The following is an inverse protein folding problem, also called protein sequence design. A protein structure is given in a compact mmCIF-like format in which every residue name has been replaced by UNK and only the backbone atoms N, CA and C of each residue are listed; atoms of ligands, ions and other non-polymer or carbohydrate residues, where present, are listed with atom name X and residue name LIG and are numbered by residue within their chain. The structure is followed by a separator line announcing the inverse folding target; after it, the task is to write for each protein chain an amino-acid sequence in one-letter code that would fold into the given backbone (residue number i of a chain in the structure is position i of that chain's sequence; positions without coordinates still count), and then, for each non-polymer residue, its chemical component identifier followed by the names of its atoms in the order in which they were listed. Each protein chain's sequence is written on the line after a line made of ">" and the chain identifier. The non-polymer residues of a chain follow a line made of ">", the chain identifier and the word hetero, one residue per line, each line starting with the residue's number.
data_IF_509438914474
#
_entry.id   IF_509438914474
#
_cell.length_a   1.000
_cell.length_b   1.000
_cell.length_c   1.000
_cell.angle_alpha   90.00
_cell.angle_beta   90.00
_cell.angle_gamma   90.00
#
_symmetry.space_group_name_H-M   'P 1'
#
loop_
_entity.id
_entity.type
_entity.pdbx_description
1 polymer ?
#
# COMPACT_ATOMS: atom_id res chain seq x y z
N UNK A 1 30.63 38.12 39.18
CA UNK A 1 31.32 37.85 37.93
C UNK A 1 31.11 36.04 38.05
N UNK A 2 30.12 35.59 36.83
CA UNK A 2 30.33 34.51 35.82
C UNK A 2 28.90 33.45 36.49
N UNK A 3 27.70 34.08 35.46
CA UNK A 3 26.78 32.79 35.27
C UNK A 3 26.89 32.25 34.15
N UNK A 4 28.29 31.70 33.61
CA UNK A 4 27.68 31.16 32.20
C UNK A 4 27.35 29.25 32.19
N UNK A 5 26.39 29.16 31.53
CA UNK A 5 26.20 27.50 31.22
C UNK A 5 24.83 26.97 31.85
N UNK A 6 23.97 26.94 31.22
CA UNK A 6 23.71 25.30 30.74
C UNK A 6 22.55 25.23 29.64
N UNK A 7 22.72 25.60 28.72
CA UNK A 7 22.13 24.52 27.62
C UNK A 7 22.18 23.29 27.59
N UNK A 8 20.85 22.86 28.55
CA UNK A 8 20.83 21.30 28.31
C UNK A 8 19.39 20.77 28.20
N UNK A 9 19.00 20.36 27.12
CA UNK A 9 17.82 19.40 26.61
C UNK A 9 17.07 20.28 25.75
N UNK A 10 17.06 20.59 24.68
CA UNK A 10 16.36 20.32 23.74
C UNK A 10 16.22 19.32 23.05
N UNK A 11 16.85 18.01 23.68
CA UNK A 11 15.99 16.34 23.54
C UNK A 11 15.56 15.80 24.28
N UNK A 12 14.38 16.57 25.22
CA UNK A 12 13.24 15.98 26.10
C UNK A 12 12.70 15.59 25.15
N UNK A 13 12.09 14.66 24.52
CA UNK A 13 11.13 14.09 24.15
C UNK A 13 10.01 14.13 23.58
N UNK A 14 10.74 13.67 21.92
CA UNK A 14 9.53 13.51 21.22
C UNK A 14 8.52 12.68 21.98
N UNK A 15 7.37 12.88 23.11
CA UNK A 15 6.83 11.91 24.39
C UNK A 15 5.78 11.06 23.23
N UNK A 16 6.39 10.23 23.30
CA UNK A 16 5.25 9.44 23.05
C UNK A 16 3.69 9.13 23.59
N UNK A 17 3.18 10.17 22.92
CA UNK A 17 1.77 10.79 23.90
C UNK A 17 0.96 9.75 23.95
N UNK A 18 0.69 8.29 23.47
CA UNK A 18 0.02 6.85 23.47
C UNK A 18 0.69 6.75 24.98
N UNK A 19 1.30 7.00 25.83
CA UNK A 19 1.81 6.26 26.47
C UNK A 19 1.58 6.62 28.08
N UNK A 20 0.41 8.08 27.89
CA UNK A 20 -0.36 8.94 29.11
C UNK A 20 -1.20 8.38 29.88
N UNK A 21 -1.54 8.15 30.51
CA UNK A 21 -2.65 7.53 31.34
C UNK A 21 -3.84 8.89 32.11
N UNK A 22 -4.70 9.45 31.59
CA UNK A 22 -5.01 11.27 31.85
C UNK A 22 -6.78 11.29 31.36
N UNK A 23 -7.29 12.27 31.70
CA UNK A 23 -9.16 12.70 31.13
C UNK A 23 -8.59 12.82 29.36
N UNK A 24 -7.64 13.45 28.95
CA UNK A 24 -7.62 13.86 28.01
C UNK A 24 -6.73 12.25 26.59
N UNK A 25 -6.17 11.68 27.10
CA UNK A 25 -6.09 10.20 26.65
C UNK A 25 -7.11 8.93 26.78
N UNK A 26 -8.34 9.17 27.59
CA UNK A 26 -9.14 8.45 27.79
C UNK A 26 -9.92 8.01 26.99
N UNK A 27 -10.23 8.71 25.56
CA UNK A 27 -10.47 8.73 24.27
C UNK A 27 -9.92 7.44 23.49
N UNK A 28 -8.68 7.41 23.91
CA UNK A 28 -7.13 6.12 23.49
C UNK A 28 -7.70 5.26 23.66
N UNK A 29 -8.55 4.40 23.19
CA UNK A 29 -9.01 2.79 23.97
C UNK A 29 -7.83 2.01 22.91
N UNK A 30 -6.22 2.26 23.52
CA UNK A 30 -5.81 0.86 22.62
C UNK A 30 -6.20 -0.55 23.14
N UNK A 31 -7.14 -1.14 22.72
CA UNK A 31 -7.12 -2.07 22.40
C UNK A 31 -6.49 -3.09 22.00
N UNK A 32 -5.94 -4.06 23.01
CA UNK A 32 -4.79 -5.27 22.47
C UNK A 32 -5.12 -5.98 21.84
N UNK A 33 -5.75 -5.40 20.62
CA UNK A 33 -6.41 -6.35 19.52
C UNK A 33 -5.54 -5.67 18.24
N UNK A 34 -5.06 -7.22 17.56
CA UNK A 34 -4.94 -6.72 16.05
C UNK A 34 -5.67 -5.66 14.70
N UNK A 35 -5.84 -5.34 13.98
CA UNK A 35 -6.23 -4.51 13.11
C UNK A 35 -7.24 -5.80 12.75
N UNK A 36 -6.68 -6.84 12.36
CA UNK A 36 -7.21 -8.10 11.79
C UNK A 36 -8.13 -8.39 12.68
N UNK A 37 -7.94 -8.27 13.88
CA UNK A 37 -9.04 -8.92 14.71
C UNK A 37 -10.39 -8.27 14.72
N UNK A 38 -10.03 -6.81 14.93
CA UNK A 38 -11.08 -5.66 14.80
C UNK A 38 -11.70 -5.38 13.26
N UNK A 39 -11.26 -5.51 12.70
CA UNK A 39 -11.48 -5.61 11.10
C UNK A 39 -12.42 -7.13 10.99
N UNK A 40 -11.95 -7.89 10.91
CA UNK A 40 -12.36 -9.36 10.32
C UNK A 40 -13.90 -9.71 10.80
N UNK A 41 -14.49 -9.24 11.90
CA UNK A 41 -15.58 -9.50 11.80
C UNK A 41 -16.64 -8.18 10.73
N UNK A 42 -16.27 -7.34 10.17
CA UNK A 42 -16.92 -6.22 10.01
C UNK A 42 -16.81 -6.10 8.23
N UNK A 43 -15.62 -7.51 8.08
CA UNK A 43 -15.05 -6.97 6.68
C UNK A 43 -15.64 -7.40 5.83
N UNK A 44 -16.54 -8.28 5.86
CA UNK A 44 -17.85 -8.90 4.47
C UNK A 44 -18.55 -6.95 4.84
N UNK A 45 -18.87 -6.85 5.28
CA UNK A 45 -19.80 -5.19 5.04
C UNK A 45 -18.75 -4.68 4.79
N UNK A 46 -17.48 -3.93 4.97
CA UNK A 46 -16.96 -3.39 4.08
C UNK A 46 -16.61 -3.77 2.70
N UNK A 47 -16.26 -4.81 2.41
CA UNK A 47 -16.34 -4.94 1.02
C UNK A 47 -16.98 -4.32 0.18
N UNK A 48 -18.46 -5.01 0.62
CA UNK A 48 -19.85 -5.01 0.05
C UNK A 48 -20.33 -3.17 -0.27
N UNK A 49 -19.82 -2.77 0.49
CA UNK A 49 -20.03 -0.81 0.65
C UNK A 49 -19.03 -0.01 -0.05
N UNK A 50 -17.72 -0.93 -0.10
CA UNK A 50 -16.58 -0.55 -1.33
C UNK A 50 -17.01 -0.79 -2.35
N UNK A 51 -17.60 -1.73 -2.53
CA UNK A 51 -17.89 -2.32 -4.10
C UNK A 51 -19.46 -1.66 -4.61
N UNK A 52 -20.43 -1.41 -3.17
CA UNK A 52 -21.54 -0.37 -3.81
C UNK A 52 -20.98 1.48 -4.06
N UNK A 53 -20.22 1.60 -3.02
CA UNK A 53 -18.94 3.23 -3.07
C UNK A 53 -18.94 3.05 -4.52
N UNK A 54 -18.13 2.09 -4.85
CA UNK A 54 -17.41 2.49 -6.53
C UNK A 54 -18.54 2.47 -7.51
N UNK A 55 -19.43 1.44 -7.22
CA UNK A 55 -20.82 1.39 -8.75
C UNK A 55 -21.46 3.02 -8.60
N UNK A 56 -21.85 2.61 -7.83
CA UNK A 56 -22.71 4.11 -7.28
C UNK A 56 -22.58 5.83 -7.30
N UNK A 57 -21.04 5.65 -7.40
CA UNK A 57 -20.30 6.82 -6.65
C UNK A 57 -19.38 7.33 -7.80
N UNK A 58 -19.48 8.60 -8.46
CA UNK A 58 -18.51 8.97 -9.42
C UNK A 58 -17.26 9.06 -8.78
N UNK A 59 -17.02 9.16 -7.44
CA UNK A 59 -15.72 9.43 -6.87
C UNK A 59 -15.30 8.26 -6.36
N UNK A 60 -15.95 7.19 -6.21
CA UNK A 60 -15.62 5.58 -6.13
C UNK A 60 -14.49 5.08 -7.31
N UNK A 61 -15.44 5.66 -8.71
CA UNK A 61 -14.23 5.20 -9.71
C UNK A 61 -13.17 5.81 -9.94
N UNK A 62 -13.01 7.07 -9.66
CA UNK A 62 -12.49 8.33 -9.89
C UNK A 62 -10.82 7.73 -8.27
N UNK A 63 -11.56 6.94 -7.78
CA UNK A 63 -10.10 6.80 -6.46
C UNK A 63 -9.94 5.72 -7.46
N UNK A 64 -10.20 4.90 -7.79
CA UNK A 64 -9.64 3.33 -8.20
C UNK A 64 -8.97 4.19 -9.23
N UNK A 65 -9.13 4.85 -9.72
CA UNK A 65 -8.64 4.71 -11.54
C UNK A 65 -6.71 5.84 -10.97
N UNK A 66 -7.67 6.64 -9.76
CA UNK A 66 -5.71 7.16 -9.70
C UNK A 66 -5.20 6.25 -8.77
N UNK A 67 -5.40 5.49 -7.76
CA UNK A 67 -5.15 4.78 -7.19
C UNK A 67 -4.20 3.60 -7.90
N UNK A 68 -4.94 3.29 -8.93
CA UNK A 68 -3.97 2.18 -9.71
C UNK A 68 -3.04 2.99 -10.67
N UNK A 69 -3.28 3.74 -11.11
CA UNK A 69 -2.69 5.04 -12.18
C UNK A 69 -1.08 5.01 -11.51
N UNK A 70 -1.26 5.04 -10.17
CA UNK A 70 -0.29 6.15 -9.20
C UNK A 70 0.81 4.64 -8.81
N UNK A 71 0.12 3.37 -8.46
CA UNK A 71 0.29 2.13 -8.18
C UNK A 71 1.55 1.57 -9.17
N UNK A 72 0.92 0.98 -10.82
CA UNK A 72 1.28 0.48 -11.46
C UNK A 72 1.60 1.49 -12.49
N UNK A 73 1.52 3.05 -12.79
CA UNK A 73 2.12 3.82 -13.54
C UNK A 73 2.01 2.82 -14.69
N UNK A 74 3.12 3.08 -15.71
CA UNK A 74 3.74 2.47 -16.85
C UNK A 74 3.66 0.68 -16.77
N UNK A 75 3.68 0.05 -15.53
CA UNK A 75 3.69 -1.31 -15.70
C UNK A 75 5.01 -1.01 -14.42
N UNK A 76 4.88 -2.42 -13.51
CA UNK A 76 5.97 -2.84 -12.50
C UNK A 76 6.95 -3.53 -13.30
N UNK A 77 8.29 -3.58 -13.14
CA UNK A 77 8.89 -4.11 -13.69
C UNK A 77 10.35 -4.35 -12.77
N UNK A 78 10.49 -5.97 -12.77
CA UNK A 78 11.60 -6.64 -11.90
C UNK A 78 12.74 -6.56 -12.75
N UNK A 79 13.36 -5.86 -12.29
CA UNK A 79 15.38 -5.25 -12.14
C UNK A 79 16.04 -6.74 -11.69
N UNK A 80 16.35 -7.09 -12.45
CA UNK A 80 17.44 -8.65 -11.52
C UNK A 80 18.70 -7.88 -11.61
N UNK A 81 19.29 -8.34 -10.07
CA UNK A 81 20.31 -7.61 -9.85
C UNK A 81 20.99 -9.13 -9.18
N UNK A 82 21.67 -9.82 -10.48
CA UNK A 82 22.35 -11.27 -9.85
C UNK A 82 23.85 -11.13 -10.07
N UNK A 83 24.73 -9.35 -10.00
CA UNK A 83 25.86 -9.07 -10.17
C UNK A 83 26.44 -10.14 -10.59
N UNK A 84 26.36 -10.01 -12.51
CA UNK A 84 26.65 -10.57 -13.31
C UNK A 84 25.14 -10.10 -14.87
N UNK A 85 26.57 -9.11 -15.46
CA UNK A 85 25.31 -8.52 -16.37
C UNK A 85 24.92 -9.48 -17.73
N UNK A 86 25.83 -10.58 -17.58
CA UNK A 86 25.23 -12.32 -18.59
C UNK A 86 24.28 -12.63 -18.37
N UNK A 87 24.22 -12.90 -16.75
CA UNK A 87 22.51 -13.35 -16.32
C UNK A 87 21.27 -12.63 -16.44
N UNK A 88 22.28 -11.13 -16.11
CA UNK A 88 20.78 -10.43 -16.04
C UNK A 88 20.23 -9.48 -17.35
N UNK A 89 21.02 -9.55 -18.25
CA UNK A 89 20.69 -9.50 -20.01
C UNK A 89 19.45 -10.85 -20.16
N UNK A 90 19.76 -12.33 -19.82
CA UNK A 90 19.10 -13.32 -20.18
C UNK A 90 18.27 -13.46 -19.55
N UNK A 91 18.17 -13.13 -18.40
CA UNK A 91 16.68 -12.95 -17.67
C UNK A 91 15.56 -11.72 -18.14
N UNK A 92 16.42 -10.48 -18.36
CA UNK A 92 15.46 -9.31 -19.49
C UNK A 92 15.33 -9.77 -20.66
N UNK A 93 15.58 -10.80 -21.24
CA UNK A 93 14.64 -11.35 -22.31
C UNK A 93 14.05 -12.57 -22.60
N UNK A 94 14.19 -13.33 -21.66
CA UNK A 94 13.33 -14.19 -21.18
C UNK A 94 12.26 -13.92 -20.47
N UNK A 95 12.26 -12.82 -19.90
CA UNK A 95 11.07 -11.68 -19.03
C UNK A 95 10.16 -11.31 -20.64
N UNK A 96 10.93 -10.52 -21.13
CA UNK A 96 10.29 -10.10 -22.45
C UNK A 96 9.79 -10.77 -23.19
N UNK A 97 10.33 -12.31 -23.93
CA UNK A 97 9.48 -13.05 -24.23
C UNK A 97 8.59 -13.75 -23.63
N UNK A 98 8.26 -13.92 -22.57
CA UNK A 98 7.24 -14.56 -21.28
C UNK A 98 6.08 -13.33 -21.60
N UNK A 99 6.37 -12.10 -21.65
CA UNK A 99 5.54 -10.73 -21.25
C UNK A 99 4.65 -11.21 -22.63
N UNK A 100 5.34 -11.19 -23.82
CA UNK A 100 4.94 -11.08 -24.69
C UNK A 100 3.38 -12.83 -24.79
N UNK A 101 3.68 -13.19 -24.12
CA UNK A 101 2.52 -14.54 -24.26
C UNK A 101 1.86 -14.90 -22.90
N UNK A 102 1.81 -13.81 -22.11
CA UNK A 102 1.34 -13.59 -20.93
C UNK A 102 -0.26 -13.87 -20.68
N UNK A 103 -1.02 -13.01 -21.48
CA UNK A 103 -1.78 -13.23 -21.89
C UNK A 103 -2.14 -14.13 -22.59
N UNK A 104 -2.93 -15.36 -22.38
CA UNK A 104 -4.23 -16.33 -23.33
C UNK A 104 -4.61 -15.88 -24.18
N UNK A 105 -5.84 -14.61 -23.86
CA UNK A 105 -6.13 -14.46 -25.02
C UNK A 105 -5.99 -12.91 -26.09
N UNK A 106 -4.45 -12.99 -25.81
CA UNK A 106 -3.38 -11.32 -26.63
C UNK A 106 -4.22 -10.24 -26.40
N UNK A 107 -5.44 -9.97 -25.29
CA UNK A 107 -6.24 -8.53 -25.29
C UNK A 107 -5.99 -7.66 -24.24
N UNK A 108 -4.69 -8.08 -23.62
CA UNK A 108 -3.74 -7.08 -22.56
C UNK A 108 -2.45 -7.53 -22.35
N UNK A 109 -1.86 -6.26 -22.27
CA UNK A 109 -0.37 -6.25 -22.03
C UNK A 109 -0.13 -6.89 -20.21
N UNK A 110 1.21 -7.20 -20.03
CA UNK A 110 1.83 -7.82 -18.68
C UNK A 110 1.44 -6.58 -17.84
N UNK A 111 1.27 -5.27 -18.04
CA UNK A 111 0.93 -3.85 -17.29
C UNK A 111 -0.69 -3.97 -16.78
N UNK A 112 -1.12 -4.23 -18.38
CA UNK A 112 -2.54 -4.04 -17.78
C UNK A 112 -3.20 -4.74 -16.81
N UNK A 113 -2.71 -6.47 -16.60
CA UNK A 113 -3.07 -7.39 -15.74
C UNK A 113 -2.57 -6.72 -14.43
N UNK A 114 -1.39 -6.22 -14.31
CA UNK A 114 -0.88 -5.85 -13.12
C UNK A 114 -1.86 -4.53 -12.46
N UNK A 115 -2.36 -3.72 -13.42
CA UNK A 115 -3.93 -2.61 -13.14
C UNK A 115 -4.83 -3.46 -12.66
N UNK A 116 -5.78 -4.76 -13.28
CA UNK A 116 -6.49 -5.30 -13.10
C UNK A 116 -6.23 -6.11 -11.47
N UNK A 117 -4.94 -6.39 -11.35
CA UNK A 117 -4.54 -6.65 -10.18
C UNK A 117 -4.99 -6.11 -8.67
N UNK A 118 -3.95 -4.95 -9.19
CA UNK A 118 -4.50 -3.46 -8.26
C UNK A 118 -5.74 -2.97 -8.00
N UNK A 119 -6.43 -2.81 -9.30
CA UNK A 119 -7.74 -2.46 -9.12
C UNK A 119 -8.56 -3.40 -8.13
N UNK A 120 -8.77 -4.91 -8.27
CA UNK A 120 -9.69 -5.67 -7.38
C UNK A 120 -8.75 -5.76 -6.24
N UNK A 121 -7.51 -5.82 -5.89
CA UNK A 121 -7.32 -5.45 -4.40
C UNK A 121 -7.56 -3.76 -3.88
N UNK A 122 -7.84 -2.66 -4.27
CA UNK A 122 -8.58 -1.57 -3.71
C UNK A 122 -9.39 -1.89 -4.05
N UNK A 123 -10.64 -2.40 -4.42
CA UNK A 123 -12.18 -2.33 -4.56
C UNK A 123 -12.15 -3.47 -3.92
N UNK A 124 -11.63 -4.15 -3.74
CA UNK A 124 -12.92 -6.12 -2.63
C UNK A 124 -11.62 -6.03 -2.10
N UNK A 125 -10.47 -5.73 -1.83
CA UNK A 125 -9.30 -6.39 -0.74
C UNK A 125 -9.31 -7.43 -0.84
N UNK A 126 -9.35 -8.35 -1.80
CA UNK A 126 -9.10 -9.27 -2.73
C UNK A 126 -7.28 -9.67 -3.11
N UNK A 127 -7.03 -10.85 -2.73
CA UNK A 127 -5.51 -10.84 -2.49
C UNK A 127 -5.06 -12.04 -3.16
#
# INVERSE_FOLDING_TARGET
>A
MGVLGNIRSWFAKRDYNSAQFGRRSRSYIAKNTSANAEIGKALGTLRDRSRDFVRNSWAGQRILDVMVSHAVGTGIMTVPNTGSDVLDNKYRLLREEWEASSDVEDVLDYGAQQALLCRSMFEGGDS
#
